data_IF_754348488122
#
_entry.id   IF_754348488122
#
_cell.length_a   1.000
_cell.length_b   1.000
_cell.length_c   1.000
_cell.angle_alpha   90.00
_cell.angle_beta   90.00
_cell.angle_gamma   90.00
#
_symmetry.space_group_name_H-M   'P 1'
#
loop_
_entity.id
_entity.type
_entity.pdbx_description
1 polymer ?
#
# COMPACT_ATOMS: atom_id res chain seq x y z
N UNK A 1 19.68 26.86 -10.54
CA UNK A 1 18.49 27.31 -9.38
C UNK A 1 17.15 26.79 -9.17
N UNK A 2 15.95 26.21 -9.78
CA UNK A 2 15.29 25.13 -9.77
C UNK A 2 15.42 24.02 -9.42
N UNK A 3 16.83 23.86 -9.88
CA UNK A 3 17.16 21.65 -9.08
C UNK A 3 17.38 22.29 -7.96
N UNK A 4 17.89 23.03 -7.24
CA UNK A 4 18.82 23.50 -6.30
C UNK A 4 17.08 23.63 -4.87
N UNK A 5 16.09 24.26 -5.56
CA UNK A 5 14.88 24.56 -4.95
C UNK A 5 14.04 23.12 -4.72
N UNK A 6 14.01 22.63 -5.68
CA UNK A 6 13.60 21.14 -5.55
C UNK A 6 14.54 20.26 -4.76
N UNK A 7 15.47 19.93 -4.53
CA UNK A 7 16.54 19.56 -3.44
C UNK A 7 15.78 19.71 -2.31
N UNK A 8 15.94 21.26 -1.86
CA UNK A 8 16.07 21.93 -0.51
C UNK A 8 14.16 21.28 -0.56
N UNK A 9 13.07 21.43 -1.21
CA UNK A 9 12.09 21.33 -0.86
C UNK A 9 11.40 19.67 -0.43
N UNK A 10 12.66 18.84 -1.02
CA UNK A 10 12.96 17.48 -0.89
C UNK A 10 13.22 17.04 0.24
N UNK A 11 13.90 17.64 1.30
CA UNK A 11 15.05 17.45 2.30
C UNK A 11 13.83 18.63 3.32
N UNK A 12 13.30 19.22 3.04
CA UNK A 12 12.61 20.06 4.38
C UNK A 12 11.19 19.30 4.07
N UNK A 13 10.27 18.86 3.34
CA UNK A 13 9.36 17.75 3.13
C UNK A 13 9.82 16.69 3.54
N UNK A 14 11.39 15.67 3.44
CA UNK A 14 11.02 14.07 3.79
C UNK A 14 11.66 14.17 5.23
N UNK A 15 13.30 15.06 5.67
CA UNK A 15 13.44 15.48 6.82
C UNK A 15 13.00 15.83 7.78
N UNK A 16 11.95 17.33 7.38
CA UNK A 16 11.88 18.17 8.84
C UNK A 16 10.51 17.69 9.50
N UNK A 17 9.56 17.74 8.28
CA UNK A 17 8.30 17.48 8.08
C UNK A 17 7.46 16.43 9.18
N UNK A 18 8.16 15.06 8.67
CA UNK A 18 8.10 13.77 9.86
C UNK A 18 8.11 14.10 11.31
N UNK A 19 8.95 14.83 11.65
CA UNK A 19 9.91 14.85 13.02
C UNK A 19 8.76 15.80 14.18
N UNK A 20 7.73 16.61 12.84
CA UNK A 20 7.01 17.33 13.83
C UNK A 20 5.65 16.62 14.80
N UNK A 21 5.02 17.38 15.63
CA UNK A 21 3.87 16.95 16.12
C UNK A 21 2.71 16.76 15.07
N UNK A 22 2.29 15.92 14.56
CA UNK A 22 0.95 15.20 14.02
C UNK A 22 0.05 16.32 13.17
N UNK A 23 -0.29 17.62 14.19
CA UNK A 23 -1.08 18.74 13.83
C UNK A 23 -0.40 19.66 12.97
N UNK A 24 1.09 19.78 12.94
CA UNK A 24 1.84 20.82 12.45
C UNK A 24 2.11 20.11 10.97
N UNK A 25 2.30 18.58 11.20
CA UNK A 25 2.26 17.97 9.66
C UNK A 25 1.58 17.89 8.77
N UNK A 26 0.38 18.13 9.04
CA UNK A 26 -0.95 18.59 7.99
C UNK A 26 -1.17 19.45 7.85
N UNK A 27 -0.91 20.66 8.29
CA UNK A 27 -0.59 22.21 7.88
C UNK A 27 0.33 22.47 6.75
N UNK A 28 1.41 21.74 7.51
CA UNK A 28 3.25 21.58 6.47
C UNK A 28 2.45 20.85 5.65
N UNK A 29 2.28 19.77 5.07
CA UNK A 29 1.96 18.83 3.83
C UNK A 29 0.71 19.63 2.92
N UNK A 30 -0.35 20.50 3.53
CA UNK A 30 -0.84 20.95 2.83
C UNK A 30 -0.43 22.46 2.25
N UNK A 31 0.33 23.10 2.53
CA UNK A 31 1.09 24.27 1.73
C UNK A 31 2.33 23.95 1.17
N UNK A 32 3.34 22.29 1.10
CA UNK A 32 4.04 22.40 0.03
C UNK A 32 3.40 20.97 -1.24
N UNK A 33 2.29 20.55 -1.17
CA UNK A 33 1.76 19.71 -2.44
C UNK A 33 1.66 20.23 -3.47
N UNK A 34 0.74 21.48 -3.32
CA UNK A 34 1.14 22.70 -4.35
C UNK A 34 2.51 22.79 -5.23
N UNK A 35 3.50 22.89 -4.64
CA UNK A 35 4.66 22.65 -5.14
C UNK A 35 5.36 21.77 -5.32
N UNK A 36 5.07 20.36 -5.04
CA UNK A 36 4.74 19.13 -5.49
C UNK A 36 4.38 18.78 -6.72
N UNK A 37 3.48 19.28 -7.08
CA UNK A 37 2.37 19.35 -8.01
C UNK A 37 2.76 19.99 -9.52
N UNK A 38 3.68 20.95 -8.71
CA UNK A 38 4.52 22.58 -10.28
C UNK A 38 5.60 21.26 -10.48
N UNK A 39 6.26 20.71 -9.22
CA UNK A 39 7.97 20.20 -9.74
C UNK A 39 7.41 18.90 -10.59
N UNK A 40 6.25 18.15 -10.64
CA UNK A 40 6.10 17.14 -11.15
C UNK A 40 5.32 17.62 -12.45
N UNK A 41 4.81 18.67 -12.96
CA UNK A 41 5.12 19.26 -14.07
C UNK A 41 6.68 19.83 -14.74
N UNK A 42 6.95 20.58 -13.88
CA UNK A 42 8.42 20.68 -14.24
C UNK A 42 9.15 19.53 -14.82
N UNK A 43 9.46 18.63 -14.40
CA UNK A 43 10.13 17.57 -14.35
C UNK A 43 10.00 16.96 -15.63
N UNK A 44 8.42 16.45 -15.96
CA UNK A 44 8.02 15.95 -16.82
C UNK A 44 7.26 16.34 -18.05
N UNK A 45 7.84 17.91 -18.49
CA UNK A 45 7.86 18.55 -19.56
C UNK A 45 6.83 17.81 -20.55
N UNK A 46 5.02 17.39 -20.03
CA UNK A 46 4.36 16.97 -20.93
C UNK A 46 3.34 16.64 -19.83
N UNK A 47 2.12 16.58 -20.35
CA UNK A 47 1.02 16.05 -19.17
C UNK A 47 0.79 14.30 -19.14
N UNK A 48 1.05 13.71 -18.25
CA UNK A 48 0.55 12.10 -17.89
C UNK A 48 0.22 11.65 -19.35
N UNK A 49 -1.14 11.81 -19.82
CA UNK A 49 -1.83 11.52 -21.01
C UNK A 49 -0.96 11.42 -22.06
N UNK A 50 0.16 12.04 -22.10
CA UNK A 50 0.84 11.84 -23.45
C UNK A 50 2.51 11.19 -22.87
N UNK A 51 2.61 10.24 -21.83
CA UNK A 51 3.64 9.59 -21.80
C UNK A 51 3.39 8.60 -22.59
N UNK A 52 4.54 8.33 -23.36
CA UNK A 52 5.48 6.98 -23.91
C UNK A 52 5.56 5.87 -22.54
N UNK A 53 5.74 4.76 -23.14
CA UNK A 53 5.84 3.31 -22.43
C UNK A 53 6.93 3.88 -21.70
N UNK A 54 8.18 4.45 -22.40
CA UNK A 54 9.38 5.04 -21.98
C UNK A 54 9.55 6.00 -20.91
N UNK A 55 8.23 6.92 -20.80
CA UNK A 55 8.33 7.86 -20.00
C UNK A 55 7.42 7.62 -19.37
N UNK A 56 6.92 6.55 -18.93
CA UNK A 56 6.26 5.93 -17.47
C UNK A 56 7.01 4.91 -16.96
N UNK A 57 8.48 4.73 -17.62
CA UNK A 57 9.29 3.38 -16.70
C UNK A 57 10.15 4.53 -16.10
N UNK A 58 10.45 5.76 -16.98
CA UNK A 58 11.66 6.92 -16.18
C UNK A 58 10.80 7.86 -15.09
N UNK A 59 9.06 7.94 -15.31
CA UNK A 59 8.88 7.96 -14.16
C UNK A 59 8.67 7.72 -12.82
N UNK A 60 8.28 6.05 -13.16
CA UNK A 60 8.29 5.21 -11.91
C UNK A 60 9.27 5.29 -11.27
N UNK A 61 11.18 4.90 -11.87
CA UNK A 61 12.05 5.04 -11.30
C UNK A 61 12.34 5.80 -10.50
N UNK A 62 12.39 7.35 -11.12
CA UNK A 62 11.97 8.41 -10.17
C UNK A 62 11.25 8.33 -9.13
N UNK A 63 9.97 8.06 -9.20
CA UNK A 63 8.75 7.75 -8.20
C UNK A 63 9.57 6.68 -7.18
N UNK A 64 10.08 5.73 -7.39
CA UNK A 64 10.60 4.23 -6.93
C UNK A 64 12.06 5.03 -5.72
N UNK A 65 12.75 5.67 -6.50
CA UNK A 65 14.10 6.51 -5.63
C UNK A 65 13.27 7.18 -4.78
N UNK A 66 12.71 8.48 -4.83
CA UNK A 66 11.55 9.38 -4.01
C UNK A 66 11.08 8.52 -2.85
N UNK A 67 10.45 7.89 -3.64
CA UNK A 67 9.61 6.71 -2.53
C UNK A 67 10.58 5.78 -1.44
N UNK A 68 11.27 5.23 -1.80
CA UNK A 68 12.35 4.41 -0.40
C UNK A 68 12.81 5.51 0.12
N UNK A 69 13.32 6.76 -0.53
CA UNK A 69 14.41 7.75 0.01
C UNK A 69 13.47 8.13 1.82
N UNK A 70 12.16 8.28 1.27
CA UNK A 70 11.18 8.71 2.54
C UNK A 70 10.42 7.75 3.14
N UNK A 71 10.51 6.67 2.96
CA UNK A 71 9.62 5.74 3.53
C UNK A 71 11.23 5.26 4.63
N UNK A 72 12.10 5.41 4.24
CA UNK A 72 13.42 4.55 5.44
C UNK A 72 13.75 6.01 6.14
N UNK A 73 13.01 6.90 5.91
CA UNK A 73 13.25 8.07 7.43
C UNK A 73 12.11 8.77 7.73
N UNK A 74 10.97 7.94 7.42
CA UNK A 74 9.83 8.41 8.26
C UNK A 74 9.69 7.73 9.96
N UNK A 75 10.41 6.06 9.86
CA UNK A 75 10.27 5.89 11.26
C UNK A 75 11.77 5.22 11.41
N UNK A 76 12.17 5.23 12.49
CA UNK A 76 13.49 4.53 12.92
C UNK A 76 13.29 2.88 12.72
N UNK A 77 14.19 2.00 12.19
CA UNK A 77 14.58 1.00 12.69
C UNK A 77 14.18 -0.01 13.50
N UNK A 78 13.48 -0.61 13.99
CA UNK A 78 13.67 -1.49 15.32
C UNK A 78 14.61 -2.43 15.82
N UNK A 79 15.33 -1.84 16.34
CA UNK A 79 17.18 -2.98 17.11
C UNK A 79 16.76 -3.94 17.46
N UNK A 80 15.57 -4.14 18.29
CA UNK A 80 14.68 -5.35 18.84
C UNK A 80 14.10 -6.75 17.36
N UNK A 81 14.39 -5.87 16.42
CA UNK A 81 14.09 -7.09 15.40
C UNK A 81 15.23 -7.80 14.61
N UNK A 82 15.57 -8.88 14.31
CA UNK A 82 16.61 -9.12 13.22
C UNK A 82 15.83 -9.17 11.82
N UNK A 83 16.22 -9.23 10.99
CA UNK A 83 16.17 -9.12 9.61
C UNK A 83 17.32 -9.56 8.47
N UNK A 84 16.07 -11.07 7.58
CA UNK A 84 17.48 -11.38 6.60
C UNK A 84 16.41 -11.75 5.70
N UNK A 85 16.89 -11.67 4.54
CA UNK A 85 16.02 -12.44 3.13
C UNK A 85 16.48 -13.96 3.35
N UNK A 86 15.16 -14.45 2.71
CA UNK A 86 14.74 -15.78 2.69
C UNK A 86 15.74 -16.41 1.33
N UNK A 87 16.47 -17.57 1.81
CA UNK A 87 17.44 -18.05 0.71
C UNK A 87 16.33 -19.05 0.10
N UNK A 88 16.75 -19.36 -1.59
CA UNK A 88 15.92 -20.35 -2.21
C UNK A 88 14.31 -19.64 -2.76
N UNK A 89 14.11 -18.74 -2.62
CA UNK A 89 12.68 -18.35 -2.84
C UNK A 89 12.87 -17.84 -4.44
N UNK A 90 11.51 -18.12 -5.47
CA UNK A 90 11.78 -17.39 -6.84
C UNK A 90 11.42 -15.82 -6.50
N UNK A 91 10.78 -15.51 -5.41
CA UNK A 91 10.88 -13.89 -5.21
C UNK A 91 11.54 -13.75 -3.99
N UNK A 92 12.24 -12.14 -4.31
CA UNK A 92 12.68 -11.65 -3.02
C UNK A 92 11.69 -11.58 -1.82
N UNK A 93 11.77 -12.37 -0.92
CA UNK A 93 11.03 -12.76 0.20
C UNK A 93 12.16 -12.24 1.62
N UNK A 94 11.45 -11.22 2.19
CA UNK A 94 12.83 -11.20 3.70
C UNK A 94 11.41 -11.40 4.94
N UNK A 95 12.30 -11.88 6.34
CA UNK A 95 11.63 -11.93 7.51
C UNK A 95 11.91 -11.53 8.31
N UNK A 96 11.38 -10.52 9.35
CA UNK A 96 11.12 -9.91 10.11
C UNK A 96 11.29 -10.68 11.40
N UNK A 97 12.39 -10.88 12.43
CA UNK A 97 11.48 -12.09 13.98
C UNK A 97 12.07 -11.05 14.95
N UNK A 98 11.25 -10.60 16.00
CA UNK A 98 11.24 -9.58 17.38
C UNK A 98 12.43 -11.35 17.81
N UNK A 99 13.09 -10.32 18.76
CA UNK A 99 13.70 -10.89 20.26
C UNK A 99 12.66 -11.79 21.15
N UNK A 100 11.66 -11.49 21.06
CA UNK A 100 10.01 -12.41 21.79
C UNK A 100 9.48 -12.54 20.79
N UNK A 101 9.50 -13.37 19.85
CA UNK A 101 8.77 -13.75 18.65
C UNK A 101 7.79 -15.04 19.49
N UNK A 102 6.21 -14.52 19.24
CA UNK A 102 5.63 -15.90 19.27
C UNK A 102 5.78 -16.89 17.95
N UNK A 103 5.73 -18.41 18.96
CA UNK A 103 5.89 -18.89 18.07
C UNK A 103 4.80 -19.86 17.16
N UNK A 104 3.70 -19.26 17.56
CA UNK A 104 2.29 -20.08 16.86
C UNK A 104 1.86 -19.27 16.29
N UNK A 105 2.21 -18.04 15.81
CA UNK A 105 1.72 -16.99 15.17
C UNK A 105 2.71 -16.19 13.92
N UNK A 106 2.39 -16.12 12.63
CA UNK A 106 3.09 -14.81 11.65
C UNK A 106 2.12 -13.87 11.09
N UNK A 107 2.40 -12.99 10.76
CA UNK A 107 2.80 -12.03 9.64
C UNK A 107 3.34 -12.13 8.24
N UNK A 108 2.36 -11.90 7.05
CA UNK A 108 2.44 -11.36 5.86
C UNK A 108 1.92 -9.73 5.33
N UNK A 109 3.07 -8.72 5.20
CA UNK A 109 2.80 -7.48 4.78
C UNK A 109 2.94 -7.21 3.55
N UNK A 110 1.91 -6.81 2.62
CA UNK A 110 1.65 -6.32 1.35
C UNK A 110 1.86 -4.53 1.70
N UNK A 111 2.98 -4.46 0.68
CA UNK A 111 3.22 -3.18 0.75
C UNK A 111 2.55 -2.77 -0.15
N UNK A 112 2.04 -0.81 0.17
CA UNK A 112 1.31 -0.27 -0.62
C UNK A 112 2.57 0.75 -1.62
N UNK A 113 2.03 1.61 -2.32
CA UNK A 113 2.57 2.27 -3.40
C UNK A 113 1.79 2.32 -4.85
N UNK A 114 0.87 1.87 -4.69
CA UNK A 114 -0.40 2.12 -6.36
C UNK A 114 0.06 1.12 -7.00
N UNK A 115 0.92 -0.28 -7.00
CA UNK A 115 1.18 -0.85 -7.89
C UNK A 115 2.53 -0.35 -8.49
N UNK A 116 3.25 1.03 -8.11
CA UNK A 116 4.08 1.53 -8.98
C UNK A 116 5.47 1.70 -8.88
N UNK A 117 5.28 1.91 -6.94
CA UNK A 117 6.25 2.22 -6.05
C UNK A 117 5.99 1.15 -4.94
N UNK A 118 6.64 0.99 -4.05
CA UNK A 118 7.27 0.36 -2.85
C UNK A 118 7.82 -0.69 -2.74
N UNK A 119 9.09 -0.66 -1.52
CA UNK A 119 9.75 -2.00 -1.69
C UNK A 119 10.45 -2.06 -0.15
N UNK A 120 11.00 -3.35 -0.07
CA UNK A 120 11.45 -3.51 1.67
C UNK A 120 12.35 -2.41 2.07
N UNK A 121 13.17 -1.16 0.98
CA UNK A 121 13.68 -0.40 1.45
C UNK A 121 12.91 0.92 2.28
N UNK A 122 11.67 1.05 1.38
CA UNK A 122 10.76 1.72 2.13
C UNK A 122 10.11 1.28 2.79
N UNK A 123 9.60 0.14 3.06
CA UNK A 123 9.23 -0.11 3.94
C UNK A 123 9.65 -1.11 5.35
N UNK A 124 10.88 -1.81 5.23
CA UNK A 124 11.72 -2.22 6.72
C UNK A 124 11.38 -1.42 7.72
N UNK A 125 11.40 0.02 8.10
CA UNK A 125 11.29 0.44 9.30
C UNK A 125 9.77 -0.43 9.87
N UNK A 126 8.77 0.29 9.41
CA UNK A 126 7.32 0.25 9.69
C UNK A 126 6.91 -1.04 9.83
N UNK A 127 7.47 -2.33 9.14
CA UNK A 127 7.84 -3.93 9.16
C UNK A 127 8.09 -3.46 10.13
N UNK A 128 9.68 -3.60 10.70
CA UNK A 128 10.16 -3.76 12.18
C UNK A 128 9.51 -2.99 12.82
N UNK A 129 8.67 -2.47 13.18
CA UNK A 129 7.84 -1.80 14.79
C UNK A 129 6.68 -2.95 14.99
N UNK A 130 6.13 -3.13 13.14
CA UNK A 130 4.86 -4.10 13.62
C UNK A 130 5.34 -5.19 14.34
N UNK A 131 6.22 -6.06 13.70
CA UNK A 131 7.64 -7.04 14.34
C UNK A 131 7.43 -7.27 15.66
N UNK A 132 8.32 -5.84 16.45
CA UNK A 132 8.66 -5.85 17.45
C UNK A 132 7.11 -5.48 18.94
N UNK A 133 6.20 -4.68 17.79
CA UNK A 133 4.98 -4.55 18.87
C UNK A 133 4.09 -5.62 19.23
N UNK A 134 3.67 -6.45 17.86
CA UNK A 134 3.27 -7.25 18.04
C UNK A 134 4.00 -8.68 18.77
N UNK A 135 4.81 -9.01 18.85
CA UNK A 135 5.85 -9.69 19.35
C UNK A 135 5.78 -10.95 18.08
N UNK A 136 5.49 -11.18 17.02
CA UNK A 136 5.44 -11.76 16.15
C UNK A 136 6.23 -12.00 14.84
N UNK A 137 7.02 -13.00 13.86
CA UNK A 137 7.78 -12.74 12.71
C UNK A 137 6.63 -12.17 11.57
N UNK A 138 6.63 -11.52 10.88
CA UNK A 138 6.60 -10.82 9.94
C UNK A 138 7.62 -11.38 8.11
N UNK A 139 6.75 -11.47 7.17
CA UNK A 139 7.64 -11.35 6.16
C UNK A 139 6.80 -10.21 5.16
N UNK A 140 7.38 -9.97 4.69
CA UNK A 140 7.81 -8.86 3.51
C UNK A 140 8.17 -9.51 2.32
N UNK A 141 7.49 -8.90 0.82
CA UNK A 141 8.09 -9.46 -0.19
C UNK A 141 8.26 -8.52 -0.99
N UNK A 142 9.36 -8.56 -1.82
CA UNK A 142 8.94 -7.38 -3.44
C UNK A 142 7.65 -8.38 -4.27
N UNK A 143 6.62 -7.64 -4.91
CA UNK A 143 6.19 -8.07 -6.22
C UNK A 143 6.99 -7.29 -7.38
N UNK A 144 6.15 -7.72 -8.63
CA UNK A 144 5.86 -7.11 -10.12
C UNK A 144 5.46 -5.74 -9.88
N UNK A 145 5.97 -4.43 -10.08
CA UNK A 145 5.38 -3.39 -10.19
C UNK A 145 5.09 -2.63 -11.77
N UNK A 146 4.00 -1.64 -12.38
CA UNK A 146 3.52 -1.24 -13.12
C UNK A 146 4.49 -0.27 -13.14
N UNK A 147 5.33 0.11 -14.54
CA UNK A 147 4.49 -0.07 -15.70
C UNK A 147 4.98 -1.37 -16.32
N UNK A 148 6.50 -1.61 -15.72
CA UNK A 148 7.12 -3.00 -16.14
C UNK A 148 5.98 -4.37 -16.49
N UNK A 149 4.85 -4.05 -15.51
CA UNK A 149 4.65 -5.37 -14.97
C UNK A 149 2.92 -4.98 -14.77
N UNK A 150 2.08 -5.21 -15.40
CA UNK A 150 0.71 -5.40 -15.00
C UNK A 150 -0.04 -6.38 -14.37
N UNK A 151 -1.04 -5.55 -14.05
CA UNK A 151 -2.25 -7.33 -13.30
C UNK A 151 -2.05 -7.94 -14.94
N UNK A 152 -1.45 -9.67 -14.34
CA UNK A 152 -2.19 -9.87 -12.66
C UNK A 152 -0.86 -10.52 -12.12
N UNK A 153 0.15 -9.81 -12.43
CA UNK A 153 1.68 -9.89 -12.24
C UNK A 153 1.91 -9.84 -10.78
N UNK A 154 1.59 -9.28 -9.78
CA UNK A 154 1.71 -8.85 -8.42
C UNK A 154 0.68 -9.71 -8.04
N UNK A 155 -0.55 -10.26 -8.09
CA UNK A 155 -1.45 -10.72 -7.81
C UNK A 155 -0.37 -12.17 -7.95
N UNK A 156 -0.10 -13.09 -8.86
CA UNK A 156 0.86 -13.71 -9.26
C UNK A 156 2.04 -14.38 -8.56
N UNK A 157 2.53 -13.48 -7.84
CA UNK A 157 3.35 -13.32 -7.23
C UNK A 157 3.16 -13.35 -5.67
N UNK A 158 2.18 -12.51 -5.28
CA UNK A 158 1.46 -12.41 -3.82
C UNK A 158 1.11 -13.91 -3.81
N UNK A 159 0.65 -14.92 -4.34
CA UNK A 159 -0.18 -16.37 -4.16
C UNK A 159 0.88 -17.17 -3.98
N UNK A 160 1.83 -17.09 -5.25
CA UNK A 160 2.89 -17.70 -4.89
C UNK A 160 3.88 -17.63 -3.20
N UNK A 161 4.08 -16.53 -3.06
CA UNK A 161 4.71 -16.12 -1.49
C UNK A 161 4.31 -16.80 -1.01
N UNK A 162 2.55 -16.65 -0.85
CA UNK A 162 1.84 -16.82 0.26
C UNK A 162 1.87 -18.48 0.37
N UNK A 163 1.42 -19.33 -0.72
CA UNK A 163 1.86 -20.23 -0.54
C UNK A 163 3.36 -20.86 -0.12
N UNK A 164 4.23 -20.02 -0.78
CA UNK A 164 5.51 -21.09 -0.13
C UNK A 164 5.71 -20.46 1.43
N UNK A 165 5.22 -19.12 1.70
CA UNK A 165 5.61 -19.17 3.82
C UNK A 165 4.39 -19.90 4.09
N UNK A 166 3.35 -20.21 3.73
CA UNK A 166 2.19 -21.22 4.90
C UNK A 166 3.00 -22.60 4.40
N UNK A 167 3.50 -23.01 3.22
CA UNK A 167 4.28 -24.18 3.76
C UNK A 167 5.29 -24.27 4.53
N UNK A 168 6.28 -23.26 4.76
CA UNK A 168 7.56 -23.06 5.49
C UNK A 168 7.05 -23.02 6.87
N UNK A 169 5.47 -22.17 7.32
CA UNK A 169 5.31 -21.68 8.91
C UNK A 169 3.92 -22.94 8.95
N UNK A 170 3.78 -23.50 8.11
CA UNK A 170 2.81 -25.11 8.36
C UNK A 170 1.43 -24.74 9.25
N UNK A 171 0.93 -24.98 10.22
CA UNK A 171 -0.23 -25.00 10.83
C UNK A 171 -0.88 -23.49 11.80
N UNK A 172 0.46 -22.94 11.78
CA UNK A 172 0.75 -21.97 12.25
C UNK A 172 -0.13 -20.59 12.05
N UNK A 173 -1.05 -20.01 12.79
CA UNK A 173 -2.23 -18.31 12.64
C UNK A 173 -1.28 -17.73 12.00
N UNK A 174 -2.14 -17.28 10.70
CA UNK A 174 -1.49 -16.13 10.07
C UNK A 174 -2.12 -14.83 9.87
N UNK A 175 -1.70 -14.07 9.84
CA UNK A 175 -2.34 -12.14 9.83
C UNK A 175 -1.77 -11.81 8.57
N UNK A 176 -2.43 -11.50 8.25
CA UNK A 176 -2.52 -10.26 6.81
C UNK A 176 -2.02 -8.94 6.58
N UNK A 177 -1.16 -8.37 6.40
CA UNK A 177 -1.59 -7.13 6.66
C UNK A 177 -0.86 -6.14 5.34
N UNK A 178 -1.96 -5.22 4.94
CA UNK A 178 -1.88 -4.71 3.43
C UNK A 178 -2.28 -3.19 4.02
N UNK A 179 -1.19 -2.43 3.05
CA UNK A 179 -1.71 -1.10 3.28
C UNK A 179 -1.78 -0.27 1.60
N UNK A 180 -3.06 0.41 1.33
CA UNK A 180 -3.32 0.96 0.16
C UNK A 180 -2.80 -0.12 -0.77
N UNK A 181 -2.36 0.27 -1.91
CA UNK A 181 -2.81 -0.89 -3.21
C UNK A 181 -2.34 -2.35 -2.37
N UNK A 182 -1.26 -2.45 -1.51
CA UNK A 182 -1.20 -3.91 -0.75
C UNK A 182 -2.53 -4.41 -0.30
N UNK A 183 -3.58 -3.32 0.15
CA UNK A 183 -4.47 -3.76 1.14
C UNK A 183 -5.78 -4.41 -0.45
N UNK A 184 -5.19 -3.72 -1.46
CA UNK A 184 -5.98 -4.49 -2.39
C UNK A 184 -5.46 -5.32 -2.75
N UNK A 185 -4.28 -5.74 -2.83
CA UNK A 185 -3.53 -7.00 -3.15
C UNK A 185 -3.97 -8.07 -2.12
N UNK A 186 -4.10 -7.92 -1.07
CA UNK A 186 -4.64 -9.02 -0.30
C UNK A 186 -5.74 -9.41 -0.21
N UNK A 187 -6.43 -8.12 -0.73
CA UNK A 187 -8.18 -8.43 -0.55
C UNK A 187 -8.41 -9.26 -2.22
N UNK A 188 -7.64 -8.82 -2.98
CA UNK A 188 -7.79 -9.64 -4.20
C UNK A 188 -7.12 -10.94 -4.62
N UNK A 189 -6.26 -11.23 -4.00
CA UNK A 189 -6.18 -12.91 -4.13
C UNK A 189 -6.99 -13.43 -3.01
N UNK A 190 -7.69 -13.08 -1.85
CA UNK A 190 -8.39 -13.54 -0.68
C UNK A 190 -9.82 -13.87 -1.71
N UNK A 191 -10.28 -12.80 -2.84
CA UNK A 191 -11.66 -12.65 -3.78
C UNK A 191 -11.48 -13.71 -5.03
N UNK A 192 -10.28 -14.22 -5.13
CA UNK A 192 -10.05 -14.99 -6.78
C UNK A 192 -9.93 -16.79 -6.20
N UNK A 193 -11.04 -17.28 -6.87
CA UNK A 193 -11.55 -18.80 -6.52
C UNK A 193 -11.05 -19.54 -6.72
N UNK A 194 -9.47 -19.15 -7.37
CA UNK A 194 -8.49 -20.30 -7.74
C UNK A 194 -7.41 -20.16 -6.86
N UNK A 195 -7.60 -19.39 -5.78
CA UNK A 195 -6.77 -19.35 -4.78
C UNK A 195 -7.20 -19.65 -3.05
N UNK A 196 -6.65 -20.66 -2.69
CA UNK A 196 -7.75 -21.32 -1.68
C UNK A 196 -7.28 -20.85 -0.40
N UNK A 197 -6.00 -20.38 -0.01
CA UNK A 197 -5.09 -20.29 1.49
C UNK A 197 -5.33 -18.77 1.98
N UNK A 198 -6.25 -18.51 3.03
CA UNK A 198 -6.86 -17.56 4.03
C UNK A 198 -6.16 -17.26 4.57
N UNK A 199 -5.82 -15.92 5.43
CA UNK A 199 -5.28 -15.84 6.83
C UNK A 199 -6.42 -16.14 7.67
N UNK A 200 -6.43 -16.36 8.95
CA UNK A 200 -7.39 -16.42 10.12
C UNK A 200 -7.73 -14.33 10.66
N UNK A 201 -7.10 -13.80 10.17
CA UNK A 201 -7.38 -12.26 10.29
C UNK A 201 -6.64 -11.48 8.84
N UNK A 202 -7.43 -10.37 8.76
CA UNK A 202 -6.96 -9.44 7.58
C UNK A 202 -6.70 -8.05 8.24
N UNK A 203 -5.97 -7.51 7.84
CA UNK A 203 -5.79 -5.91 8.26
C UNK A 203 -5.65 -5.03 7.30
N UNK A 204 -6.23 -3.76 7.34
CA UNK A 204 -6.50 -3.45 5.99
C UNK A 204 -6.11 -1.93 5.95
N UNK A 205 -5.24 -1.26 5.97
CA UNK A 205 -4.62 0.13 6.35
C UNK A 205 -5.14 0.87 5.31
N UNK A 206 -5.78 1.90 4.85
CA UNK A 206 -6.41 2.59 3.92
C UNK A 206 -6.39 1.91 2.48
N UNK A 207 -6.98 0.85 2.79
CA UNK A 207 -6.78 0.17 1.36
C UNK A 207 -7.69 0.50 0.58
N UNK A 208 -7.09 0.23 -1.12
CA UNK A 208 -7.37 0.89 -2.60
C UNK A 208 -8.19 -0.62 -3.00
N UNK A 209 -9.18 -0.95 -2.52
CA UNK A 209 -9.98 -1.74 -3.43
C UNK A 209 -11.06 -1.73 -4.72
N UNK A 210 -11.29 -0.12 -5.76
CA UNK A 210 -12.15 0.06 -6.74
C UNK A 210 -10.75 1.06 -7.63
N UNK A 211 -10.22 0.22 -8.52
CA UNK A 211 -8.94 0.76 -9.46
C UNK A 211 -10.67 1.29 -10.47
N UNK A 212 -11.28 0.97 -10.19
CA UNK A 212 -12.60 1.71 -11.83
C UNK A 212 -12.73 3.00 -11.54
N UNK A 213 -13.24 3.56 -10.43
CA UNK A 213 -13.56 4.78 -9.86
C UNK A 213 -14.73 5.07 -10.47
N UNK A 214 -15.91 4.07 -11.71
CA UNK A 214 -16.68 4.51 -12.58
C UNK A 214 -18.07 4.53 -10.88
N UNK A 215 -17.83 4.26 -9.86
CA UNK A 215 -18.85 4.37 -9.29
C UNK A 215 -19.09 5.91 -8.21
N UNK A 216 -17.59 6.12 -7.18
CA UNK A 216 -16.94 6.82 -7.21
C UNK A 216 -16.70 8.41 -7.20
N UNK A 217 -17.95 9.38 -6.91
CA UNK A 217 -17.28 11.14 -7.27
C UNK A 217 -16.44 11.23 -5.69
N UNK A 218 -15.73 10.93 -6.23
CA UNK A 218 -14.24 11.40 -5.35
C UNK A 218 -13.94 12.76 -5.42
N UNK A 219 -14.65 13.47 -6.09
CA UNK A 219 -14.46 14.93 -6.22
C UNK A 219 -13.83 15.74 -5.26
N UNK A 220 -15.18 15.38 -3.95
CA UNK A 220 -15.54 16.14 -2.84
C UNK A 220 -14.12 16.10 -1.83
N UNK A 221 -13.18 14.81 -2.22
CA UNK A 221 -12.40 14.51 -1.34
C UNK A 221 -10.83 15.47 -1.99
N UNK A 222 -10.84 15.66 -3.16
CA UNK A 222 -10.05 16.02 -4.23
C UNK A 222 -8.57 17.12 -3.50
N UNK A 223 -9.44 17.83 -2.37
CA UNK A 223 -8.54 19.12 -1.39
C UNK A 223 -8.56 18.73 0.16
N UNK A 224 -9.12 17.38 0.77
CA UNK A 224 -9.06 17.15 1.91
C UNK A 224 -7.66 15.90 1.91
N UNK A 225 -7.37 14.99 0.73
CA UNK A 225 -5.99 14.31 0.91
C UNK A 225 -5.36 15.42 1.17
N UNK A 226 -4.28 15.08 1.25
CA UNK A 226 -2.93 15.81 1.52
C UNK A 226 -2.24 15.26 0.85
N UNK A 227 -2.01 13.49 0.57
CA UNK A 227 -0.61 12.67 -0.44
C UNK A 227 -1.47 12.06 -1.75
N UNK A 228 -2.58 11.82 -2.15
CA UNK A 228 -3.02 11.11 -2.74
C UNK A 228 -3.63 12.55 -3.95
N UNK A 229 -3.61 12.44 -5.12
CA UNK A 229 -4.00 13.18 -6.06
C UNK A 229 -4.95 12.31 -6.87
N UNK A 230 -6.51 12.53 -7.19
CA UNK A 230 -7.25 11.65 -7.58
C UNK A 230 -6.98 11.52 -9.25
N UNK A 231 -6.13 12.69 -9.85
CA UNK A 231 -5.71 12.29 -11.52
C UNK A 231 -4.91 11.25 -11.45
N UNK A 232 -3.71 11.52 -10.20
CA UNK A 232 -2.78 10.52 -9.86
C UNK A 232 -3.56 8.92 -9.91
N UNK A 233 -4.56 8.62 -8.78
CA UNK A 233 -5.34 7.65 -8.68
C UNK A 233 -5.73 6.55 -10.15
N UNK A 234 -6.63 7.38 -10.89
CA UNK A 234 -7.01 7.39 -12.03
C UNK A 234 -6.37 6.62 -12.98
N UNK A 235 -4.88 7.56 -13.42
CA UNK A 235 -3.96 7.06 -14.04
C UNK A 235 -3.13 5.82 -13.70
N UNK A 236 -2.80 5.39 -12.28
CA UNK A 236 -2.23 4.31 -12.01
C UNK A 236 -3.36 3.36 -12.16
N UNK A 237 -4.15 3.57 -11.45
CA UNK A 237 -5.28 2.54 -11.58
C UNK A 237 -5.54 1.89 -13.28
N UNK A 238 -5.86 2.53 -14.17
CA UNK A 238 -5.44 2.84 -15.83
C UNK A 238 -4.54 2.10 -15.94
N UNK A 239 -3.33 2.24 -15.70
CA UNK A 239 -1.97 1.98 -16.15
C UNK A 239 -2.05 0.42 -15.65
N UNK A 240 -1.91 0.21 -14.50
CA UNK A 240 -1.73 -1.31 -13.26
C UNK A 240 -2.54 -2.48 -14.26
N UNK A 241 -4.49 -2.05 -14.15
CA UNK A 241 -5.27 -3.09 -14.97
C UNK A 241 -4.81 -3.75 -16.29
N UNK A 242 -4.09 -2.80 -16.45
CA UNK A 242 -3.42 -3.18 -18.55
C UNK A 242 -5.20 -3.58 -19.82
N UNK A 243 -5.07 -4.65 -19.83
CA UNK A 243 -5.94 -5.10 -20.65
C UNK A 243 -7.32 -5.40 -20.03
N UNK A 244 -7.24 -5.14 -18.64
CA UNK A 244 -8.38 -5.86 -18.08
C UNK A 244 -8.93 -4.79 -17.73
N UNK A 245 -10.51 -5.01 -17.46
CA UNK A 245 -11.55 -4.55 -16.82
C UNK A 245 -11.23 -3.69 -15.40
N UNK A 246 -10.94 -2.32 -15.59
CA UNK A 246 -10.55 -2.22 -13.65
C UNK A 246 -11.88 -2.43 -12.50
N UNK A 247 -13.08 -3.28 -13.08
CA UNK A 247 -14.18 -3.23 -11.90
C UNK A 247 -13.92 -4.90 -12.00
N UNK A 248 -13.27 -5.54 -12.89
CA UNK A 248 -12.84 -6.66 -12.06
C UNK A 248 -12.46 -7.08 -10.95
N UNK A 249 -13.21 -8.30 -9.95
CA UNK A 249 -13.18 -8.25 -8.83
C UNK A 249 -12.33 -8.55 -8.17
N UNK A 250 -11.23 -9.50 -8.83
CA UNK A 250 -9.68 -9.47 -8.22
C UNK A 250 -8.67 -7.98 -7.99
N UNK A 251 -8.70 -7.49 -8.72
CA UNK A 251 -8.60 -5.85 -9.32
C UNK A 251 -9.18 -4.94 -8.41
N UNK A 252 -10.67 -4.95 -8.58
CA UNK A 252 -11.29 -4.18 -7.23
C UNK A 252 -12.11 -5.26 -6.45
N UNK A 253 -11.94 -5.34 -5.36
CA UNK A 253 -12.42 -6.33 -4.57
C UNK A 253 -13.58 -5.74 -3.87
N UNK A 254 -14.36 -4.25 -4.13
CA UNK A 254 -15.79 -3.84 -3.32
C UNK A 254 -16.45 -4.57 -4.48
N UNK A 255 -16.27 -4.77 -5.66
CA UNK A 255 -17.14 -5.63 -6.94
C UNK A 255 -17.43 -7.09 -6.61
N UNK A 256 -16.38 -8.00 -5.50
CA UNK A 256 -16.17 -9.11 -5.59
C UNK A 256 -17.62 -9.55 -5.09
N UNK A 257 -18.24 -10.86 -5.09
CA UNK A 257 -19.13 -11.52 -3.70
C UNK A 257 -18.20 -12.15 -3.17
N UNK A 258 -18.90 -11.73 -1.66
CA UNK A 258 -17.95 -13.08 -0.71
C UNK A 258 -18.76 -13.41 0.24
N UNK A 259 -18.23 -14.68 0.39
CA UNK A 259 -19.27 -15.14 1.35
C UNK A 259 -18.19 -16.12 2.86
N UNK A 260 -16.81 -16.14 2.47
CA UNK A 260 -16.20 -16.73 3.46
C UNK A 260 -15.07 -15.96 3.24
N UNK A 261 -14.86 -15.11 4.49
CA UNK A 261 -13.69 -14.20 4.67
C UNK A 261 -13.20 -13.82 6.25
N UNK A 262 -11.86 -13.56 6.13
CA UNK A 262 -10.93 -13.46 7.45
C UNK A 262 -12.03 -12.24 8.24
N UNK A 263 -11.42 -12.17 9.81
CA UNK A 263 -12.03 -11.49 10.20
C UNK A 263 -11.38 -10.51 9.63
N UNK A 264 -11.89 -9.62 9.67
CA UNK A 264 -11.27 -8.09 9.38
C UNK A 264 -10.93 -6.97 9.93
N UNK A 265 -9.89 -6.36 9.85
CA UNK A 265 -9.62 -4.87 10.36
C UNK A 265 -9.42 -3.83 9.57
N UNK A 266 -10.18 -2.66 9.10
CA UNK A 266 -10.47 -2.04 8.22
C UNK A 266 -10.06 -0.42 8.92
N UNK A 267 -8.68 0.20 8.90
CA UNK A 267 -8.43 1.19 9.08
C UNK A 267 -8.15 2.67 8.31
N UNK A 268 -9.10 3.42 7.87
CA UNK A 268 -8.92 4.57 6.98
C UNK A 268 -9.46 5.95 7.71
N UNK A 269 -8.96 6.93 6.91
CA UNK A 269 -9.06 8.38 7.10
C UNK A 269 -10.37 8.73 6.80
N UNK A 270 -11.13 9.72 6.91
CA UNK A 270 -12.38 10.57 6.77
C UNK A 270 -12.05 11.50 5.58
N UNK A 271 -10.64 11.64 5.46
CA UNK A 271 -10.32 12.41 4.66
C UNK A 271 -9.70 12.32 3.34
N UNK A 272 -9.09 10.81 3.01
CA UNK A 272 -8.39 10.51 1.94
C UNK A 272 -9.32 10.01 0.96
N UNK A 273 -9.05 10.01 -0.28
CA UNK A 273 -9.29 9.45 -1.26
C UNK A 273 -10.31 8.14 -1.25
N UNK A 274 -9.75 7.19 -0.54
CA UNK A 274 -9.44 5.99 -0.38
C UNK A 274 -11.03 5.54 0.51
N UNK A 275 -11.49 6.56 1.46
CA UNK A 275 -12.54 6.11 2.46
C UNK A 275 -13.46 5.96 1.85
N UNK A 276 -14.33 5.92 0.90
CA UNK A 276 -15.33 5.03 0.20
C UNK A 276 -15.63 3.93 0.01
N UNK A 277 -13.85 2.97 -0.23
CA UNK A 277 -13.54 2.07 -0.67
C UNK A 277 -13.72 1.03 0.49
N UNK A 278 -13.12 2.09 1.43
CA UNK A 278 -13.25 1.06 3.03
C UNK A 278 -14.62 1.32 3.82
N UNK A 279 -15.38 1.63 3.45
CA UNK A 279 -16.67 2.06 3.88
C UNK A 279 -17.65 1.23 2.82
N UNK A 280 -17.60 0.67 1.72
CA UNK A 280 -18.18 0.19 0.85
C UNK A 280 -17.90 -1.41 0.87
N UNK A 281 -16.50 -1.33 1.31
CA UNK A 281 -15.91 -2.91 1.97
C UNK A 281 -16.79 -3.34 3.48
N UNK A 282 -16.17 -2.73 4.17
CA UNK A 282 -16.74 -2.71 5.07
C UNK A 282 -18.34 -3.08 5.97
N UNK A 283 -19.35 -2.39 4.37
CA UNK A 283 -20.61 -2.28 4.53
C UNK A 283 -20.97 -3.78 3.74
N UNK A 284 -20.21 -3.92 2.68
CA UNK A 284 -20.28 -5.60 2.27
C UNK A 284 -19.98 -6.63 2.95
N UNK A 285 -19.03 -6.42 3.79
CA UNK A 285 -18.88 -7.90 5.13
C UNK A 285 -20.06 -7.84 6.16
N UNK A 286 -20.56 -6.53 6.49
CA UNK A 286 -21.83 -6.60 7.04
C UNK A 286 -22.72 -6.96 6.51
N UNK A 287 -22.93 -7.26 5.94
CA UNK A 287 -24.30 -7.30 4.90
C UNK A 287 -24.70 -9.13 4.79
N UNK A 288 -23.16 -9.56 4.64
CA UNK A 288 -23.00 -10.62 4.59
C UNK A 288 -22.83 -11.33 5.75
N UNK A 289 -22.62 -10.87 7.04
CA UNK A 289 -22.73 -11.03 7.92
C UNK A 289 -21.18 -11.61 8.57
N UNK A 290 -20.22 -10.93 8.05
CA UNK A 290 -18.52 -11.60 7.97
C UNK A 290 -18.29 -10.72 9.63
N UNK A 291 -17.71 -11.10 10.50
CA UNK A 291 -16.78 -10.53 11.73
C UNK A 291 -15.88 -9.18 11.03
N UNK A 292 -16.27 -8.11 10.82
CA UNK A 292 -14.89 -7.03 10.96
C UNK A 292 -15.28 -5.92 11.95
N UNK A 293 -14.37 -5.11 12.32
CA UNK A 293 -14.08 -3.79 12.66
C UNK A 293 -13.78 -2.81 11.41
N UNK A 294 -14.09 -1.53 11.36
CA UNK A 294 -13.62 -0.38 10.88
C UNK A 294 -13.72 0.87 11.84
N UNK A 295 -12.55 0.94 11.57
CA UNK A 295 -12.00 2.20 12.53
C UNK A 295 -11.55 3.52 11.22
N UNK A 296 -12.60 4.39 11.73
CA UNK A 296 -12.69 5.81 10.65
C UNK A 296 -11.95 6.98 11.96
N UNK A 297 -10.56 7.27 11.50
CA UNK A 297 -9.78 8.30 12.31
C UNK A 297 -9.48 9.77 11.28
N UNK A 298 -10.15 10.84 11.51
CA UNK A 298 -9.89 11.94 11.52
C UNK A 298 -8.97 12.64 11.94
N UNK A 299 -8.35 13.93 10.58
CA UNK A 299 -7.81 14.65 10.60
C UNK A 299 -5.94 14.18 10.42
N UNK A 300 -6.00 13.04 9.86
CA UNK A 300 -5.09 12.33 9.37
C UNK A 300 -4.61 12.43 8.31
N UNK A 301 -4.16 11.27 7.46
CA UNK A 301 -3.50 11.10 6.14
C UNK A 301 -3.30 9.46 5.54
N UNK A 302 -3.50 9.13 4.33
CA UNK A 302 -3.57 9.05 3.82
C UNK A 302 -2.49 7.12 4.44
N UNK A 303 -2.45 6.14 4.67
CA UNK A 303 -1.73 5.25 5.29
C UNK A 303 -0.95 5.55 6.25
N UNK A 304 -1.36 6.42 7.92
CA UNK A 304 -0.72 7.13 8.65
C UNK A 304 -0.37 6.33 9.66
N UNK A 305 -0.45 4.94 9.81
CA UNK A 305 0.06 4.33 10.72
C UNK A 305 1.69 4.02 10.97
#
# INVERSE_FOLDING_TARGET
MINLLIKILEIFTLDYIPRLPVQFRTKLYKTVLPLRKLRDRILLNKPKSQFTFQDRIDFARTSRVGYDYSGSRLIEYNQNVDFEKIENSELEIYKFTPKNAKDDVYGIYFHGGGYYTGSVTSHKNIVSQFTNDLEMPFYFFEYKLTPEFNFPAAHDDAKKVVNFITGIEGNKQSIWMGESAGGGLATGILVDDTFTISPDKLVLMSPWLDLSDKKRDRKYLRNKDILLAIDGVHWVGEHYSGDYEPNNPILSPVFADIDNFPHTLIQVCSNELLYNDAIEFSNKLKNKKIEHELQIWDDLWHAWQ
#
